data_IF_035865825858
#
_entry.id   IF_035865825858
#
_cell.length_a   1.000
_cell.length_b   1.000
_cell.length_c   1.000
_cell.angle_alpha   90.00
_cell.angle_beta   90.00
_cell.angle_gamma   90.00
#
_symmetry.space_group_name_H-M   'P 1'
#
loop_
_entity.id
_entity.type
_entity.pdbx_description
1 polymer ?
#
# COMPACT_ATOMS: atom_id res chain seq x y z
N UNK A 1 39.74 -41.50 -16.91
CA UNK A 1 40.85 -41.71 -16.80
C UNK A 1 41.53 -40.70 -17.00
N UNK A 2 41.94 -39.74 -16.48
CA UNK A 2 42.90 -38.45 -16.65
C UNK A 2 42.71 -37.86 -15.03
N UNK A 3 43.46 -37.62 -14.37
CA UNK A 3 43.53 -37.22 -13.25
C UNK A 3 44.07 -35.47 -13.19
N UNK A 4 44.07 -34.48 -12.33
CA UNK A 4 44.89 -33.89 -11.86
C UNK A 4 44.25 -32.71 -10.72
N UNK A 5 44.24 -33.35 -9.51
CA UNK A 5 45.87 -32.65 -8.94
C UNK A 5 45.53 -31.71 -8.27
N UNK A 6 45.14 -30.88 -7.53
CA UNK A 6 45.16 -29.38 -6.86
C UNK A 6 46.66 -29.60 -5.89
N UNK A 7 46.91 -28.14 -6.06
CA UNK A 7 47.94 -27.50 -5.34
C UNK A 7 47.43 -26.56 -4.78
N UNK A 8 48.46 -25.68 -3.61
CA UNK A 8 47.94 -25.73 -2.28
C UNK A 8 47.74 -24.14 -1.39
N UNK A 9 46.94 -24.21 -0.38
CA UNK A 9 46.88 -23.15 0.17
C UNK A 9 47.84 -22.69 1.17
N UNK A 10 47.85 -21.25 0.46
CA UNK A 10 48.80 -20.62 1.61
C UNK A 10 48.54 -20.17 3.03
N UNK A 11 49.01 -20.49 3.98
CA UNK A 11 48.90 -19.30 5.42
C UNK A 11 49.23 -17.90 5.33
N UNK A 12 48.68 -16.91 5.35
CA UNK A 12 48.67 -15.59 6.07
C UNK A 12 48.58 -15.34 7.25
N UNK A 13 50.11 -15.38 7.90
CA UNK A 13 49.69 -14.63 9.31
C UNK A 13 49.40 -13.37 9.39
N UNK A 14 48.58 -12.88 10.13
CA UNK A 14 48.02 -11.90 10.55
C UNK A 14 48.80 -10.92 11.72
N UNK A 15 49.83 -10.60 12.13
CA UNK A 15 50.15 -10.29 13.29
C UNK A 15 49.51 -8.91 13.83
N UNK A 16 48.98 -9.06 14.87
CA UNK A 16 48.18 -7.69 15.55
C UNK A 16 48.95 -7.04 16.51
N UNK A 17 48.98 -5.47 15.38
CA UNK A 17 49.63 -4.73 16.18
C UNK A 17 49.07 -3.75 16.79
N UNK A 18 48.60 -3.34 18.19
CA UNK A 18 47.95 -2.67 19.60
C UNK A 18 48.34 -1.34 19.34
N UNK A 19 47.38 -0.53 18.43
CA UNK A 19 47.12 0.82 18.94
C UNK A 19 46.00 1.19 19.33
N UNK A 20 45.92 1.67 20.50
CA UNK A 20 44.46 2.31 21.15
C UNK A 20 44.50 3.93 20.84
N UNK A 21 43.75 3.71 20.58
CA UNK A 21 42.97 5.82 20.13
C UNK A 21 42.19 5.97 21.17
N UNK A 22 42.58 7.47 21.68
CA UNK A 22 42.75 8.13 22.89
C UNK A 22 41.16 8.41 22.59
N UNK A 23 40.04 8.51 23.63
CA UNK A 23 38.91 9.39 24.13
C UNK A 23 38.92 10.87 23.38
N UNK A 24 37.64 10.58 22.40
CA UNK A 24 37.25 12.16 22.06
C UNK A 24 35.53 11.74 22.44
N UNK A 25 35.54 13.01 23.11
CA UNK A 25 34.08 13.89 23.36
C UNK A 25 32.96 13.16 22.84
N UNK A 26 31.73 12.86 23.04
CA UNK A 26 30.98 13.23 22.20
C UNK A 26 29.97 14.28 21.81
N UNK A 27 30.37 15.11 20.41
CA UNK A 27 29.56 16.42 19.78
C UNK A 27 28.36 16.28 19.47
N UNK A 28 27.13 16.54 20.10
CA UNK A 28 26.03 17.18 19.57
C UNK A 28 25.02 15.50 18.35
N UNK A 29 24.76 14.86 18.60
CA UNK A 29 24.02 13.84 17.67
C UNK A 29 22.21 14.67 17.28
N UNK A 30 22.52 14.97 16.00
CA UNK A 30 21.58 15.63 15.56
C UNK A 30 19.69 15.23 16.45
N UNK A 31 19.18 15.97 16.64
CA UNK A 31 17.66 15.64 16.61
C UNK A 31 16.86 15.05 15.32
N UNK A 32 16.50 13.49 15.24
CA UNK A 32 15.30 13.64 14.43
C UNK A 32 14.51 13.56 14.91
N UNK A 33 13.92 14.65 14.34
CA UNK A 33 12.52 15.21 14.60
C UNK A 33 11.37 13.93 14.66
N UNK A 34 9.97 14.03 15.59
CA UNK A 34 9.63 12.94 16.27
C UNK A 34 8.41 12.34 14.87
N UNK A 35 8.45 13.39 13.74
CA UNK A 35 7.86 13.03 12.57
C UNK A 35 8.13 12.12 11.69
N UNK A 36 9.93 11.98 11.43
CA UNK A 36 10.06 10.97 10.69
C UNK A 36 10.75 9.58 11.00
N UNK A 37 9.99 9.91 12.43
CA UNK A 37 9.87 8.41 13.48
C UNK A 37 8.74 7.62 13.05
N UNK A 38 7.27 8.78 12.82
CA UNK A 38 6.18 8.43 13.04
C UNK A 38 5.94 7.82 11.48
N UNK A 39 6.79 8.44 10.58
CA UNK A 39 6.80 7.74 8.99
C UNK A 39 7.55 6.44 8.46
N UNK A 40 8.53 6.48 9.41
CA UNK A 40 9.05 5.02 9.14
C UNK A 40 8.35 3.97 9.74
N UNK A 41 7.49 4.11 10.72
CA UNK A 41 6.43 3.07 11.60
C UNK A 41 5.51 2.69 10.46
N UNK A 42 5.40 3.98 9.98
CA UNK A 42 4.02 3.54 8.85
C UNK A 42 4.13 3.04 7.45
N UNK A 43 5.81 3.12 7.36
CA UNK A 43 6.62 2.28 6.07
C UNK A 43 6.98 0.93 6.24
N UNK A 44 6.45 0.15 7.41
CA UNK A 44 7.12 -0.66 7.93
C UNK A 44 6.44 -2.09 7.32
N UNK A 45 5.41 -1.84 6.62
CA UNK A 45 4.26 -2.66 5.77
C UNK A 45 4.77 -2.71 4.27
N UNK A 46 5.58 -1.79 3.86
CA UNK A 46 5.56 -1.74 2.11
C UNK A 46 6.71 -1.94 2.03
N UNK A 47 7.61 -3.41 2.08
CA UNK A 47 8.71 -4.11 1.42
C UNK A 47 8.47 -3.11 0.02
N UNK A 48 9.47 -2.50 -0.46
CA UNK A 48 9.89 -1.99 -2.48
C UNK A 48 10.99 -2.89 -2.14
N UNK A 49 11.20 -3.77 -3.12
CA UNK A 49 12.45 -4.29 -4.27
C UNK A 49 12.95 -3.02 -4.58
N UNK A 50 14.66 -3.16 -4.56
CA UNK A 50 14.99 -2.77 -5.07
C UNK A 50 15.63 -2.87 -6.81
N UNK A 51 14.72 -2.14 -7.60
CA UNK A 51 15.62 -2.43 -8.93
C UNK A 51 16.31 -1.42 -9.76
N UNK A 52 17.48 -1.55 -10.16
CA UNK A 52 18.37 -0.59 -10.38
C UNK A 52 18.63 -0.60 -11.80
N UNK A 53 17.86 0.86 -12.21
CA UNK A 53 18.33 1.27 -13.43
C UNK A 53 19.14 2.68 -13.24
N UNK A 54 20.46 2.47 -13.28
CA UNK A 54 21.71 3.42 -13.61
C UNK A 54 21.09 4.57 -14.76
N UNK A 55 20.60 5.80 -14.33
CA UNK A 55 20.64 7.49 -15.00
C UNK A 55 20.99 8.73 -14.38
N UNK A 56 22.24 8.86 -14.33
CA UNK A 56 23.04 10.03 -13.85
C UNK A 56 22.67 11.36 -15.09
N UNK A 57 21.84 12.22 -14.01
CA UNK A 57 21.62 13.60 -13.69
C UNK A 57 21.80 14.29 -12.79
N UNK A 58 23.15 14.50 -12.72
CA UNK A 58 23.42 16.11 -11.84
C UNK A 58 22.46 16.90 -12.05
N UNK A 59 21.67 17.10 -11.28
CA UNK A 59 20.88 17.94 -10.70
C UNK A 59 21.16 18.72 -9.71
N UNK A 60 22.25 19.21 -9.50
CA UNK A 60 22.70 20.63 -7.97
C UNK A 60 21.33 21.71 -8.05
N UNK A 61 20.13 21.44 -8.28
CA UNK A 61 19.20 22.35 -7.37
C UNK A 61 19.81 22.80 -6.16
N UNK A 62 20.33 24.21 -6.24
CA UNK A 62 20.02 25.23 -5.75
C UNK A 62 18.88 25.07 -4.60
N UNK A 63 18.89 24.97 -3.24
CA UNK A 63 17.55 25.01 -2.27
C UNK A 63 17.21 26.21 -2.61
N UNK A 64 16.95 27.43 -2.93
CA UNK A 64 17.12 28.80 -3.09
C UNK A 64 15.65 28.75 -2.49
N UNK A 65 15.39 28.96 -1.12
CA UNK A 65 14.02 29.22 -0.71
C UNK A 65 13.12 30.34 -1.30
N UNK A 66 12.29 30.20 -2.10
CA UNK A 66 11.91 31.43 -2.34
C UNK A 66 10.83 32.22 -1.52
N UNK A 67 11.19 33.01 -0.89
CA UNK A 67 10.21 33.52 0.03
C UNK A 67 10.19 34.27 -0.29
N UNK A 68 8.34 34.20 -0.54
CA UNK A 68 7.71 35.25 -1.00
C UNK A 68 7.19 36.46 -0.03
N UNK A 69 8.13 36.95 1.06
CA UNK A 69 8.07 37.81 2.12
C UNK A 69 7.99 39.15 1.67
N UNK A 70 6.59 39.23 1.24
CA UNK A 70 6.31 40.59 1.04
C UNK A 70 5.79 41.71 2.14
N UNK A 71 6.39 42.70 2.40
CA UNK A 71 6.34 42.96 3.52
C UNK A 71 6.66 42.97 4.96
N UNK A 72 7.33 44.27 5.88
CA UNK A 72 7.55 44.25 6.84
C UNK A 72 6.27 44.19 7.94
N UNK A 73 5.93 43.37 8.15
CA UNK A 73 4.34 42.91 8.83
C UNK A 73 5.07 42.87 10.39
N UNK A 74 4.35 44.03 10.82
CA UNK A 74 4.89 44.24 12.40
C UNK A 74 4.87 42.81 13.57
N UNK A 75 5.80 42.59 13.86
CA UNK A 75 6.13 41.41 14.70
C UNK A 75 5.08 41.39 15.96
N UNK A 76 4.61 42.13 16.38
CA UNK A 76 3.42 42.00 17.03
C UNK A 76 1.88 41.48 16.59
N UNK A 77 1.80 41.70 15.43
CA UNK A 77 0.48 41.55 14.79
C UNK A 77 0.42 40.06 14.79
N UNK A 78 1.46 40.06 13.93
CA UNK A 78 1.98 38.35 13.47
C UNK A 78 2.15 37.79 14.75
N UNK A 79 2.76 37.90 15.97
CA UNK A 79 2.09 37.23 16.72
C UNK A 79 1.20 36.67 17.56
N UNK A 80 0.16 38.04 17.56
CA UNK A 80 -1.29 37.91 18.11
C UNK A 80 -2.33 37.31 16.77
N UNK A 81 -1.77 37.44 15.67
CA UNK A 81 -2.69 36.48 14.49
C UNK A 81 -2.55 34.78 14.66
N UNK A 82 -0.85 34.23 14.88
CA UNK A 82 -0.34 33.03 15.48
C UNK A 82 -0.65 32.52 16.81
N UNK A 83 -1.05 33.72 17.74
CA UNK A 83 -1.77 33.22 19.33
C UNK A 83 -3.07 33.36 19.01
N UNK A 84 -4.05 33.92 18.02
CA UNK A 84 -5.59 33.69 18.12
C UNK A 84 -5.64 31.91 17.16
N UNK A 85 -4.64 31.74 16.21
CA UNK A 85 -4.80 30.59 15.38
C UNK A 85 -4.96 29.04 16.40
N UNK A 86 -3.58 29.04 17.28
CA UNK A 86 -3.28 28.67 18.20
C UNK A 86 -4.34 28.52 19.39
N UNK A 87 -5.05 29.15 19.90
CA UNK A 87 -6.32 29.16 20.77
C UNK A 87 -7.30 28.10 20.04
N UNK A 88 -7.45 29.05 18.27
CA UNK A 88 -8.75 28.25 17.71
C UNK A 88 -8.29 26.66 17.93
N UNK A 89 -6.88 26.27 17.20
CA UNK A 89 -6.59 24.79 17.30
C UNK A 89 -6.63 24.07 18.39
N UNK A 90 -6.75 24.78 19.50
CA UNK A 90 -6.56 24.11 20.72
C UNK A 90 -8.26 23.49 21.40
N UNK A 91 -8.94 25.02 20.74
CA UNK A 91 -10.61 24.99 20.73
C UNK A 91 -11.18 23.34 19.96
N UNK A 92 -10.66 23.29 18.64
CA UNK A 92 -10.63 22.75 17.89
C UNK A 92 -10.28 20.80 18.03
N UNK A 93 -9.32 20.61 18.74
CA UNK A 93 -8.80 19.68 18.95
C UNK A 93 -8.10 18.54 18.20
N UNK A 94 -8.03 17.04 18.44
CA UNK A 94 -7.10 16.60 17.18
C UNK A 94 -8.22 16.07 16.50
N UNK A 95 -7.96 16.02 15.16
CA UNK A 95 -8.77 15.39 13.95
C UNK A 95 -8.20 14.31 14.03
N UNK A 96 -10.04 13.80 14.51
CA UNK A 96 -9.57 12.38 14.29
C UNK A 96 -10.21 11.41 12.58
N UNK A 97 -8.82 10.18 12.74
CA UNK A 97 -9.00 9.66 11.27
C UNK A 97 -10.43 9.14 10.88
N UNK A 98 -10.83 9.37 9.90
CA UNK A 98 -11.82 8.50 9.57
C UNK A 98 -12.10 6.98 8.83
N UNK A 99 -11.98 6.50 9.37
CA UNK A 99 -11.81 5.01 9.54
C UNK A 99 -13.27 4.09 8.77
N UNK A 100 -12.42 3.69 7.66
CA UNK A 100 -13.60 2.57 6.80
C UNK A 100 -14.39 1.57 7.74
N UNK A 101 -14.95 1.01 6.80
CA UNK A 101 -15.95 -0.30 7.54
C UNK A 101 -15.15 -1.05 8.20
N UNK A 102 -14.25 -1.23 6.86
CA UNK A 102 -13.55 -2.86 7.50
C UNK A 102 -12.45 -2.35 8.44
N UNK A 103 -12.39 -1.43 9.10
CA UNK A 103 -11.63 -0.79 10.19
C UNK A 103 -12.57 -1.00 11.20
N UNK A 104 -13.71 -0.53 11.10
CA UNK A 104 -14.86 -0.82 12.01
C UNK A 104 -15.08 -2.06 12.43
N UNK A 105 -15.05 -2.96 11.45
CA UNK A 105 -14.83 -4.51 12.18
C UNK A 105 -14.31 -5.44 12.69
N UNK A 106 -13.14 -4.68 13.18
CA UNK A 106 -12.08 -4.71 13.62
C UNK A 106 -11.92 -4.05 14.92
N UNK A 107 -12.47 -3.01 15.22
CA UNK A 107 -12.21 -2.17 16.33
C UNK A 107 -13.70 -2.78 17.49
N UNK A 108 -14.90 -2.92 17.15
CA UNK A 108 -16.06 -3.24 17.76
C UNK A 108 -15.47 -4.74 18.38
N UNK A 109 -15.06 -6.04 17.45
CA UNK A 109 -14.67 -6.87 18.39
C UNK A 109 -13.65 -6.90 19.74
N UNK A 110 -12.63 -5.75 20.05
CA UNK A 110 -11.67 -5.70 20.43
C UNK A 110 -12.05 -4.98 21.85
N UNK A 111 -13.34 -3.77 21.08
CA UNK A 111 -13.73 -2.86 22.16
C UNK A 111 -14.79 -4.45 23.03
N UNK A 112 -15.45 -5.01 23.05
CA UNK A 112 -16.00 -6.48 23.45
C UNK A 112 -15.25 -7.18 24.53
N UNK A 113 -13.52 -7.23 23.99
CA UNK A 113 -12.92 -7.78 24.41
C UNK A 113 -12.15 -6.94 25.70
N UNK A 114 -12.53 -5.62 25.58
CA UNK A 114 -11.71 -4.96 26.75
C UNK A 114 -12.80 -4.70 27.59
N UNK A 115 -13.86 -4.83 27.35
CA UNK A 115 -15.26 -4.86 28.56
C UNK A 115 -14.96 -5.80 28.83
N UNK A 116 -15.00 -7.07 28.74
CA UNK A 116 -14.68 -8.40 29.48
C UNK A 116 -13.39 -8.17 30.83
N UNK A 117 -12.38 -7.61 30.13
CA UNK A 117 -11.25 -7.99 30.67
C UNK A 117 -11.41 -6.59 32.06
N UNK A 118 -12.39 -5.98 31.47
CA UNK A 118 -12.59 -4.44 32.87
C UNK A 118 -13.65 -5.57 33.99
N UNK A 119 -14.46 -6.12 33.40
CA UNK A 119 -15.14 -6.68 33.73
C UNK A 119 -14.55 -7.85 34.83
N UNK A 120 -13.80 -8.78 34.45
CA UNK A 120 -12.75 -9.62 34.97
C UNK A 120 -11.78 -9.23 36.01
N UNK A 121 -11.49 -7.63 35.79
CA UNK A 121 -10.38 -7.03 36.68
C UNK A 121 -10.85 -5.93 37.70
N UNK A 122 -12.53 -5.89 37.82
CA UNK A 122 -13.24 -4.81 38.45
C UNK A 122 -12.75 -3.52 38.08
N UNK A 123 -12.58 -3.43 36.81
CA UNK A 123 -12.49 -2.05 36.49
C UNK A 123 -13.28 -1.10 36.20
N UNK A 124 -13.90 0.34 36.10
CA UNK A 124 -15.03 0.63 35.24
C UNK A 124 -14.30 0.96 33.68
N UNK A 125 -15.22 0.50 32.89
CA UNK A 125 -14.60 0.48 31.57
C UNK A 125 -14.29 1.76 30.99
N UNK A 126 -15.03 2.73 31.42
CA UNK A 126 -15.08 4.23 30.47
C UNK A 126 -13.47 4.71 31.28
N UNK A 127 -13.85 5.03 32.88
CA UNK A 127 -12.33 5.80 33.22
C UNK A 127 -11.25 4.93 33.41
N UNK A 128 -11.37 3.19 33.22
CA UNK A 128 -10.07 2.74 33.03
C UNK A 128 -9.22 3.14 31.13
N UNK A 129 -10.55 3.49 30.38
CA UNK A 129 -9.88 3.91 28.92
C UNK A 129 -9.75 5.22 28.78
N UNK A 130 -10.06 6.15 29.58
CA UNK A 130 -9.96 7.61 29.63
C UNK A 130 -8.85 7.67 30.09
N UNK A 131 -8.47 7.20 31.38
CA UNK A 131 -7.54 7.34 31.93
C UNK A 131 -5.63 6.90 31.14
N UNK A 132 -5.94 6.13 30.13
CA UNK A 132 -4.36 5.61 29.28
C UNK A 132 -3.67 4.93 30.10
N UNK A 133 -3.70 4.53 30.99
CA UNK A 133 -2.28 3.89 32.57
C UNK A 133 -1.95 2.96 31.73
N UNK A 134 -0.42 2.86 31.11
CA UNK A 134 0.25 2.23 30.73
C UNK A 134 0.00 0.45 31.33
N UNK A 135 -0.19 0.93 33.00
CA UNK A 135 0.06 -0.49 33.60
C UNK A 135 -1.41 -1.49 33.52
N UNK A 136 -2.95 -0.50 33.39
CA UNK A 136 -4.02 -1.36 32.91
C UNK A 136 -3.95 -1.65 31.07
N UNK A 137 -3.80 -1.28 30.54
CA UNK A 137 -3.09 -1.48 28.51
C UNK A 137 -2.48 -2.64 28.50
N UNK A 138 -1.18 -2.55 29.52
CA UNK A 138 -0.33 -3.69 29.69
C UNK A 138 -1.00 -4.85 30.70
N UNK A 139 -1.60 -5.26 31.76
CA UNK A 139 -2.48 -6.11 31.98
C UNK A 139 -3.83 -6.38 31.16
N UNK A 140 -4.26 -5.63 30.30
CA UNK A 140 -5.22 -5.82 29.69
C UNK A 140 -4.58 -7.01 28.02
N UNK A 141 -3.57 -6.51 27.95
CA UNK A 141 -3.01 -7.51 26.99
C UNK A 141 -2.29 -8.36 27.69
N UNK A 142 -1.77 -8.74 28.34
CA UNK A 142 -1.46 -10.22 28.92
C UNK A 142 -2.56 -10.84 29.20
N UNK A 143 -3.99 -10.29 29.60
CA UNK A 143 -5.22 -10.96 29.67
C UNK A 143 -6.00 -11.30 28.36
N UNK A 144 -5.36 -11.02 27.35
CA UNK A 144 -5.84 -10.57 26.34
C UNK A 144 -5.09 -12.14 25.39
N UNK A 145 -3.93 -12.34 25.51
CA UNK A 145 -3.27 -12.99 25.22
C UNK A 145 -2.80 -14.46 26.38
N UNK A 146 -3.53 -14.61 27.39
CA UNK A 146 -3.67 -15.57 28.69
C UNK A 146 -5.57 -16.35 27.79
N UNK A 147 -6.41 -15.34 27.94
CA UNK A 147 -7.71 -15.73 27.23
C UNK A 147 -7.51 -15.75 26.27
N UNK A 148 -6.89 -16.05 24.82
CA UNK A 148 -6.92 -16.30 23.77
C UNK A 148 -5.75 -17.63 23.04
N UNK A 149 -6.34 -17.90 22.26
CA UNK A 149 -5.16 -19.05 21.50
C UNK A 149 -3.96 -18.30 20.65
N UNK A 150 -3.79 -17.33 21.39
CA UNK A 150 -2.45 -16.62 20.28
C UNK A 150 -1.17 -17.19 20.46
N UNK A 151 -0.64 -16.94 19.28
CA UNK A 151 0.84 -18.14 19.98
C UNK A 151 2.27 -17.07 18.70
N UNK A 152 1.65 -15.88 18.30
CA UNK A 152 2.70 -14.77 17.41
C UNK A 152 2.45 -13.65 18.01
N UNK A 153 3.79 -13.28 18.18
CA UNK A 153 3.55 -11.76 18.37
C UNK A 153 3.43 -10.81 17.98
N UNK A 154 3.01 -10.70 16.55
CA UNK A 154 2.37 -9.68 15.37
C UNK A 154 1.16 -9.65 15.50
N UNK A 155 0.21 -10.66 16.35
CA UNK A 155 -1.37 -11.01 16.35
C UNK A 155 -1.52 -10.24 17.87
N UNK A 156 -0.50 -10.11 18.31
CA UNK A 156 -0.73 -8.91 19.69
C UNK A 156 -0.34 -7.83 19.46
N UNK A 157 0.77 -7.35 18.29
CA UNK A 157 0.85 -6.02 17.91
C UNK A 157 -0.20 -5.71 17.43
N UNK A 158 -1.07 -6.39 16.40
CA UNK A 158 -2.23 -6.35 15.62
C UNK A 158 -3.10 -5.79 17.13
N UNK A 159 -3.52 -6.48 18.19
CA UNK A 159 -4.56 -6.46 19.04
C UNK A 159 -4.37 -4.47 19.66
N UNK A 160 -3.15 -4.46 19.89
CA UNK A 160 -2.43 -3.24 20.44
C UNK A 160 -2.99 -2.02 19.71
N UNK A 161 -2.48 -2.28 18.35
CA UNK A 161 -3.05 -1.10 17.23
C UNK A 161 -4.47 -0.92 17.17
N UNK A 162 -5.40 -1.82 17.17
CA UNK A 162 -6.27 -1.95 17.22
C UNK A 162 -7.06 -1.25 18.50
N UNK A 163 -6.37 -1.28 19.46
CA UNK A 163 -6.83 -0.95 20.68
C UNK A 163 -6.58 0.43 20.96
N UNK A 164 -5.17 0.86 20.53
CA UNK A 164 -5.18 2.44 20.91
C UNK A 164 -6.04 2.81 19.21
N UNK A 165 -6.23 2.32 18.64
CA UNK A 165 -8.08 3.21 17.58
C UNK A 165 -9.18 2.79 18.18
N UNK A 166 -9.34 2.20 19.43
CA UNK A 166 -10.47 2.27 20.24
C UNK A 166 -10.85 3.03 21.15
N UNK A 167 -8.92 3.20 21.36
CA UNK A 167 -9.06 4.64 22.35
C UNK A 167 -9.18 5.62 21.79
N UNK A 168 -8.52 5.91 20.96
CA UNK A 168 -9.33 7.24 19.76
C UNK A 168 -10.16 7.52 19.42
N UNK A 169 -10.95 6.82 19.08
CA UNK A 169 -12.42 6.66 19.00
C UNK A 169 -13.48 7.10 20.15
N UNK A 170 -13.19 6.42 21.18
CA UNK A 170 -13.85 6.48 22.33
C UNK A 170 -13.80 7.76 23.05
N UNK A 171 -12.73 8.14 23.27
CA UNK A 171 -11.74 9.49 23.97
C UNK A 171 -11.53 10.64 23.22
N UNK A 172 -11.71 10.83 22.22
CA UNK A 172 -11.63 11.67 20.92
C UNK A 172 -10.28 12.06 20.94
N UNK A 173 -9.45 11.26 21.75
CA UNK A 173 -7.53 12.26 21.75
C UNK A 173 -6.91 10.88 21.46
N UNK A 174 -5.99 11.20 21.06
CA UNK A 174 -4.38 10.14 20.48
C UNK A 174 -3.97 9.73 21.82
N UNK A 175 -3.25 8.57 21.81
CA UNK A 175 -2.65 8.08 22.81
C UNK A 175 -1.51 9.06 23.12
N UNK A 176 -0.75 8.94 24.05
CA UNK A 176 0.52 9.27 24.39
C UNK A 176 1.36 8.86 23.63
N UNK A 177 2.51 9.13 23.01
CA UNK A 177 3.56 8.80 22.00
C UNK A 177 4.05 7.81 23.05
N UNK A 178 4.73 8.18 24.02
CA UNK A 178 5.34 7.46 25.34
C UNK A 178 4.88 6.16 25.46
N UNK A 179 3.25 5.92 25.73
CA UNK A 179 2.57 5.07 26.31
C UNK A 179 2.77 3.88 24.87
N UNK A 180 2.35 4.30 23.23
CA UNK A 180 2.89 3.77 22.68
C UNK A 180 4.14 2.78 22.40
N UNK A 181 5.13 3.94 22.41
CA UNK A 181 6.19 3.50 22.28
C UNK A 181 6.84 2.35 23.84
N UNK A 182 6.48 2.48 25.27
CA UNK A 182 6.30 2.04 25.80
C UNK A 182 6.40 0.40 25.95
N UNK A 183 4.67 0.28 25.09
CA UNK A 183 3.83 -1.16 25.27
C UNK A 183 4.45 -1.57 23.68
N UNK A 184 4.41 -1.03 22.95
CA UNK A 184 4.56 -1.40 21.81
C UNK A 184 5.57 -2.09 20.87
N UNK A 185 6.66 -0.93 21.41
CA UNK A 185 8.34 -0.66 21.17
C UNK A 185 8.83 -1.45 22.03
N UNK A 186 8.70 -1.62 23.34
CA UNK A 186 9.53 -2.15 24.33
C UNK A 186 8.84 -3.60 24.71
N UNK A 187 7.69 -2.89 25.99
CA UNK A 187 7.38 -4.09 26.70
C UNK A 187 6.78 -5.11 26.35
N UNK A 188 5.99 -4.96 24.77
CA UNK A 188 5.42 -6.45 24.03
C UNK A 188 6.52 -7.30 23.78
N UNK A 189 7.80 -6.53 23.20
CA UNK A 189 8.77 -8.07 22.56
C UNK A 189 9.64 -8.29 24.30
N UNK A 190 9.77 -7.21 25.14
CA UNK A 190 10.56 -7.54 26.39
C UNK A 190 10.19 -8.87 26.99
N UNK A 191 8.82 -8.14 27.56
CA UNK A 191 8.19 -8.87 28.63
C UNK A 191 7.02 -9.84 28.66
N UNK A 192 6.15 -9.76 27.72
CA UNK A 192 4.81 -10.44 27.12
C UNK A 192 5.77 -11.50 26.02
N UNK A 193 5.99 -11.05 25.23
CA UNK A 193 6.74 -12.19 24.24
C UNK A 193 7.61 -13.59 24.97
N UNK A 194 8.39 -12.84 25.57
CA UNK A 194 9.00 -14.11 26.67
C UNK A 194 8.05 -14.90 27.80
N UNK A 195 7.58 -14.49 27.84
CA UNK A 195 6.43 -14.77 29.25
C UNK A 195 5.14 -16.07 28.30
N UNK A 196 4.85 -15.69 27.14
CA UNK A 196 4.15 -16.45 26.60
C UNK A 196 4.22 -17.61 25.41
N UNK A 197 5.98 -16.86 25.40
CA UNK A 197 7.02 -18.02 24.15
C UNK A 197 5.91 -17.75 22.98
N UNK A 198 6.18 -16.28 22.37
CA UNK A 198 5.53 -15.84 20.85
C UNK A 198 6.06 -16.14 20.10
N UNK A 199 5.77 -16.69 19.28
CA UNK A 199 6.82 -16.90 17.90
C UNK A 199 6.68 -15.34 17.38
N UNK A 200 8.39 -14.93 17.39
CA UNK A 200 8.54 -13.72 16.65
C UNK A 200 9.16 -14.17 14.74
N UNK A 201 8.73 -15.45 14.37
CA UNK A 201 9.27 -15.45 13.24
C UNK A 201 8.32 -14.92 12.18
N UNK A 202 8.92 -14.13 11.28
CA UNK A 202 8.79 -13.66 10.45
C UNK A 202 7.50 -15.11 8.80
N UNK A 203 6.33 -14.52 9.24
CA UNK A 203 5.75 -15.61 8.00
C UNK A 203 6.67 -15.34 6.49
N UNK A 204 6.87 -16.41 6.07
CA UNK A 204 7.73 -16.47 4.70
C UNK A 204 6.03 -16.25 3.73
N UNK A 205 6.51 -15.15 3.00
CA UNK A 205 5.58 -14.08 2.22
C UNK A 205 6.16 -15.16 1.06
N UNK A 206 4.94 -15.78 0.54
CA UNK A 206 5.06 -16.58 -1.14
C UNK A 206 4.81 -15.58 -1.76
N UNK A 207 6.04 -14.90 -2.09
CA UNK A 207 5.91 -14.00 -3.52
C UNK A 207 4.95 -14.61 -4.62
N UNK A 208 4.21 -13.67 -5.40
CA UNK A 208 4.29 -14.64 -6.87
C UNK A 208 4.85 -13.51 -7.64
N UNK A 209 5.68 -14.33 -8.29
CA UNK A 209 6.55 -13.92 -9.20
C UNK A 209 5.83 -14.05 -10.57
N UNK A 210 6.85 -13.06 -11.62
CA UNK A 210 6.43 -12.76 -13.20
C UNK A 210 6.29 -14.56 -13.43
N UNK A 211 7.09 -15.38 -13.03
CA UNK A 211 7.36 -16.83 -13.38
C UNK A 211 5.70 -17.36 -13.22
N UNK A 212 5.39 -17.21 -11.82
CA UNK A 212 4.65 -17.57 -11.37
C UNK A 212 3.28 -17.44 -11.76
N UNK A 213 2.83 -16.49 -12.44
CA UNK A 213 1.81 -15.55 -12.94
C UNK A 213 1.84 -16.08 -14.10
N UNK A 214 2.68 -16.80 -15.09
CA UNK A 214 2.94 -17.36 -16.25
C UNK A 214 2.55 -18.80 -16.21
N UNK A 215 2.84 -19.14 -15.28
CA UNK A 215 2.42 -20.60 -14.89
C UNK A 215 0.74 -20.62 -14.50
N UNK A 216 0.32 -20.02 -14.05
CA UNK A 216 -0.84 -19.76 -13.20
C UNK A 216 -1.65 -19.64 -14.54
N UNK A 217 -1.13 -18.50 -15.24
CA UNK A 217 -2.22 -18.07 -16.67
C UNK A 217 -2.56 -19.71 -17.49
N UNK A 218 -1.25 -20.44 -17.96
CA UNK A 218 -1.05 -21.39 -18.70
C UNK A 218 -2.02 -22.33 -17.92
N UNK A 219 -2.48 -22.94 -16.41
CA UNK A 219 -2.91 -23.89 -16.44
C UNK A 219 -4.42 -23.58 -16.64
N UNK A 220 -4.57 -21.96 -16.07
CA UNK A 220 -6.01 -21.43 -16.37
C UNK A 220 -6.97 -21.49 -17.65
N UNK A 221 -5.71 -21.16 -18.55
CA UNK A 221 -6.10 -21.12 -20.56
C UNK A 221 -6.09 -22.81 -20.80
N UNK A 222 -5.12 -23.34 -20.53
CA UNK A 222 -4.44 -25.35 -21.35
C UNK A 222 -4.75 -26.00 -20.32
N UNK A 223 -5.15 -26.03 -19.17
CA UNK A 223 -5.01 -27.18 -18.32
C UNK A 223 -6.30 -27.06 -17.62
N UNK A 224 -6.82 -25.78 -16.85
CA UNK A 224 -8.17 -25.76 -16.54
C UNK A 224 -9.57 -26.41 -17.39
N UNK A 225 -10.26 -27.31 -16.83
CA UNK A 225 -11.22 -28.13 -17.24
C UNK A 225 -12.67 -27.84 -16.71
N UNK A 226 -12.23 -27.07 -15.75
CA UNK A 226 -13.77 -26.36 -15.32
C UNK A 226 -14.35 -25.78 -15.95
N UNK A 227 -15.96 -26.02 -15.68
CA UNK A 227 -17.07 -25.12 -16.13
C UNK A 227 -17.17 -23.83 -15.98
N UNK A 228 -16.87 -22.61 -16.31
CA UNK A 228 -17.20 -21.30 -16.03
C UNK A 228 -18.85 -20.79 -16.43
N UNK A 229 -19.66 -20.93 -15.28
CA UNK A 229 -21.18 -20.20 -15.94
C UNK A 229 -21.13 -19.50 -17.27
N UNK A 230 -19.78 -18.66 -17.27
CA UNK A 230 -20.25 -18.24 -18.28
C UNK A 230 -18.34 -17.66 -18.86
N UNK A 231 -18.09 -17.69 -20.19
CA UNK A 231 -15.78 -17.87 -19.94
C UNK A 231 -16.11 -16.48 -20.11
N UNK A 232 -16.61 -15.85 -20.01
CA UNK A 232 -16.23 -14.49 -19.46
C UNK A 232 -15.70 -14.37 -18.31
N UNK A 233 -16.33 -15.19 -17.67
CA UNK A 233 -15.32 -15.27 -16.07
C UNK A 233 -14.16 -15.68 -16.31
N UNK A 234 -13.86 -16.18 -17.13
CA UNK A 234 -12.17 -16.91 -17.81
C UNK A 234 -11.53 -15.61 -18.10
N UNK A 235 -11.85 -15.21 -18.82
CA UNK A 235 -11.43 -13.58 -19.36
C UNK A 235 -11.17 -12.68 -18.60
N UNK A 236 -12.03 -12.14 -17.70
CA UNK A 236 -11.70 -11.73 -16.02
C UNK A 236 -10.88 -11.71 -15.35
N UNK A 237 -10.74 -13.32 -15.21
CA UNK A 237 -9.81 -13.55 -13.92
C UNK A 237 -8.61 -13.81 -14.62
N UNK A 238 -8.32 -13.87 -15.61
CA UNK A 238 -6.69 -13.29 -16.25
C UNK A 238 -6.23 -11.89 -16.17
N UNK A 239 -7.39 -11.48 -16.60
CA UNK A 239 -7.25 -9.27 -16.22
C UNK A 239 -6.78 -9.18 -15.43
N UNK A 240 -7.98 -9.76 -13.86
CA UNK A 240 -7.44 -9.33 -12.51
C UNK A 240 -6.57 -9.79 -12.50
N UNK A 241 -6.16 -10.92 -12.05
CA UNK A 241 -4.32 -11.65 -12.15
C UNK A 241 -3.51 -10.71 -12.53
N UNK A 242 -3.17 -10.61 -13.85
CA UNK A 242 -2.14 -9.65 -14.84
C UNK A 242 -2.55 -8.07 -13.80
N UNK A 243 -3.34 -7.22 -13.52
CA UNK A 243 -3.56 -6.23 -13.21
C UNK A 243 -3.21 -5.91 -11.42
N UNK A 244 -3.64 -6.82 -10.77
CA UNK A 244 -3.60 -7.26 -9.59
C UNK A 244 -1.94 -7.92 -9.36
N UNK A 245 -1.07 -8.23 -10.14
CA UNK A 245 0.11 -8.41 -10.00
C UNK A 245 1.08 -7.18 -10.73
N UNK A 246 0.62 -6.61 -11.52
CA UNK A 246 1.65 -5.34 -11.90
C UNK A 246 1.14 -4.25 -11.31
N UNK A 247 -0.02 -3.91 -10.40
CA UNK A 247 0.03 -2.65 -9.69
C UNK A 247 -0.02 -3.12 -8.06
N UNK A 248 0.23 -4.14 -7.78
CA UNK A 248 0.15 -5.17 -6.29
C UNK A 248 -1.38 -4.55 -5.48
N UNK A 249 -2.56 -4.44 -6.50
CA UNK A 249 -3.96 -4.42 -6.42
C UNK A 249 -4.42 -5.24 -5.36
N UNK A 250 -5.22 -4.97 -4.37
CA UNK A 250 -6.09 -6.35 -3.91
C UNK A 250 -7.75 -6.74 -4.99
N UNK A 251 -7.95 -7.76 -5.30
CA UNK A 251 -8.40 -8.13 -6.10
C UNK A 251 -10.07 -7.53 -5.47
N UNK A 252 -10.53 -7.41 -4.09
CA UNK A 252 -11.55 -6.52 -3.56
C UNK A 252 -11.62 -5.14 -4.57
N UNK A 253 -10.55 -4.59 -4.34
CA UNK A 253 -10.23 -3.26 -5.35
C UNK A 253 -10.61 -2.88 -6.65
N UNK A 254 -10.73 -4.50 -7.32
CA UNK A 254 -11.10 -4.11 -8.42
C UNK A 254 -12.37 -4.62 -9.27
N UNK A 255 -13.06 -5.93 -8.48
CA UNK A 255 -14.21 -6.64 -8.52
C UNK A 255 -15.23 -5.33 -8.60
N UNK A 256 -16.20 -5.21 -9.10
CA UNK A 256 -17.50 -4.19 -9.12
C UNK A 256 -16.82 -2.93 -8.73
N UNK A 257 -15.84 -2.68 -8.51
CA UNK A 257 -15.11 -0.90 -8.43
C UNK A 257 -14.54 -0.02 -9.68
N UNK A 258 -13.89 -0.79 -10.19
CA UNK A 258 -12.96 -0.63 -11.48
C UNK A 258 -13.73 0.06 -12.47
N UNK A 259 -14.70 0.71 -12.90
CA UNK A 259 -15.38 1.23 -14.01
C UNK A 259 -14.89 1.45 -15.47
N UNK A 260 -15.72 1.46 -16.41
CA UNK A 260 -14.99 1.60 -17.97
C UNK A 260 -14.48 2.99 -17.87
N UNK A 261 -15.45 4.10 -17.23
CA UNK A 261 -14.85 5.44 -16.92
C UNK A 261 -13.25 5.73 -16.77
N UNK A 262 -12.72 4.76 -15.96
CA UNK A 262 -11.58 4.42 -15.03
C UNK A 262 -10.49 3.96 -16.26
N UNK A 263 -10.83 3.30 -17.20
CA UNK A 263 -9.49 2.68 -18.43
C UNK A 263 -10.26 3.79 -19.42
N UNK A 264 -8.95 3.69 -20.15
CA UNK A 264 -8.35 4.96 -21.26
C UNK A 264 -7.73 3.98 -22.13
N UNK A 265 -8.13 3.73 -23.42
CA UNK A 265 -7.53 3.31 -24.59
C UNK A 265 -6.71 4.17 -25.11
N UNK A 266 -5.59 4.18 -25.85
CA UNK A 266 -4.85 5.36 -26.60
C UNK A 266 -4.44 5.17 -27.65
N UNK A 267 -4.87 5.10 -28.76
CA UNK A 267 -3.69 5.15 -30.07
C UNK A 267 -2.82 5.81 -30.26
N UNK A 268 -1.86 5.55 -30.46
CA UNK A 268 -0.61 6.08 -30.33
C UNK A 268 -0.15 6.21 -32.63
N UNK A 269 0.55 7.01 -33.04
CA UNK A 269 0.80 6.47 -34.45
C UNK A 269 2.01 6.14 -34.29
N UNK A 270 2.29 5.44 -35.58
CA UNK A 270 3.41 4.68 -36.13
C UNK A 270 4.45 5.40 -35.77
N UNK A 271 5.41 4.83 -34.92
CA UNK A 271 6.40 5.86 -34.65
C UNK A 271 7.76 5.33 -36.27
N UNK A 272 7.69 4.72 -36.87
CA UNK A 272 8.12 4.94 -38.18
C UNK A 272 7.32 4.77 -39.42
N UNK A 273 7.58 4.78 -40.64
CA UNK A 273 7.01 4.63 -41.80
C UNK A 273 6.75 3.19 -42.10
N UNK A 274 5.39 3.07 -42.13
CA UNK A 274 5.49 1.53 -41.96
C UNK A 274 5.04 0.47 -40.99
N UNK A 275 5.29 0.92 -39.95
CA UNK A 275 4.94 0.31 -38.47
C UNK A 275 3.49 0.65 -38.46
N UNK A 276 2.78 -0.31 -37.59
CA UNK A 276 1.68 -0.29 -37.24
C UNK A 276 1.23 0.93 -36.12
N UNK A 277 0.42 1.55 -35.71
CA UNK A 277 -0.64 1.99 -34.69
C UNK A 277 0.13 1.19 -33.50
N UNK A 278 0.24 1.83 -32.17
CA UNK A 278 0.54 1.36 -30.56
C UNK A 278 -0.92 1.40 -30.17
N UNK A 279 -1.47 0.81 -29.22
CA UNK A 279 -2.57 1.13 -28.65
C UNK A 279 -1.51 0.78 -27.24
N UNK A 280 -2.07 1.91 -26.81
CA UNK A 280 -1.76 1.98 -24.88
C UNK A 280 -3.05 1.67 -24.16
N UNK A 281 -2.73 1.53 -22.93
CA UNK A 281 -4.55 1.18 -22.06
C UNK A 281 -3.53 2.04 -20.53
N UNK A 282 -4.23 2.78 -19.95
CA UNK A 282 -4.62 3.93 -19.08
C UNK A 282 -5.63 3.25 -18.10
N UNK A 283 -4.98 2.80 -16.91
CA UNK A 283 -5.79 2.57 -15.62
C UNK A 283 -5.86 3.92 -14.47
N UNK A 284 -6.91 4.35 -14.51
CA UNK A 284 -6.89 5.13 -13.04
C UNK A 284 -7.38 4.46 -11.72
N UNK A 285 -6.45 3.95 -10.75
CA UNK A 285 -7.71 2.79 -9.91
C UNK A 285 -7.64 3.92 -8.71
N UNK A 286 -8.83 4.65 -8.63
CA UNK A 286 -9.54 5.64 -7.47
C UNK A 286 -9.21 5.05 -5.95
N UNK A 287 -9.94 3.40 -5.91
CA UNK A 287 -10.41 3.14 -4.97
C UNK A 287 -9.14 2.02 -4.18
N UNK A 288 -8.12 2.17 -4.61
CA UNK A 288 -7.03 1.17 -3.87
C UNK A 288 -6.39 1.74 -2.31
N UNK A 289 -6.53 3.02 -2.00
CA UNK A 289 -5.78 3.42 -0.54
C UNK A 289 -6.56 4.73 0.00
N UNK A 290 -7.25 4.45 0.76
CA UNK A 290 -7.93 5.49 1.59
C UNK A 290 -6.97 6.20 2.91
N UNK A 291 -6.80 7.65 2.59
CA UNK A 291 -6.09 8.65 3.47
C UNK A 291 -6.84 9.22 4.32
N UNK A 292 -7.07 9.67 5.14
CA UNK A 292 -8.19 10.77 5.98
C UNK A 292 -9.08 10.56 5.21
N UNK A 293 -9.95 9.45 4.60
CA UNK A 293 -11.24 9.73 4.02
C UNK A 293 -11.43 10.01 2.76
N UNK A 294 -10.46 10.66 1.84
CA UNK A 294 -9.64 10.58 0.49
C UNK A 294 -9.21 9.75 -0.13
N UNK A 295 -9.67 9.07 -1.25
CA UNK A 295 -9.16 7.98 -1.81
C UNK A 295 -7.66 8.59 -3.13
N UNK A 296 -6.35 8.00 -2.89
CA UNK A 296 -5.62 8.52 -3.62
C UNK A 296 -5.43 7.68 -4.88
N UNK A 297 -5.54 8.43 -5.69
CA UNK A 297 -5.78 8.32 -7.57
C UNK A 297 -4.20 7.54 -7.78
N UNK A 298 -4.33 6.71 -8.13
CA UNK A 298 -3.27 5.59 -8.86
C UNK A 298 -3.69 5.52 -10.77
N UNK A 299 -2.56 5.61 -11.19
CA UNK A 299 -2.45 6.11 -12.49
C UNK A 299 -1.47 4.71 -12.97
N UNK A 300 -1.97 4.14 -13.97
CA UNK A 300 -0.96 2.78 -14.18
C UNK A 300 -1.38 2.68 -15.94
N UNK A 301 0.01 3.37 -16.95
CA UNK A 301 0.01 3.12 -17.92
C UNK A 301 0.10 1.41 -18.44
N UNK A 302 -0.21 0.90 -19.54
CA UNK A 302 0.17 -0.68 -20.37
C UNK A 302 0.42 -0.40 -21.81
N UNK A 303 1.21 -1.40 -22.31
CA UNK A 303 1.36 -1.45 -23.42
C UNK A 303 1.09 -2.93 -24.08
N UNK A 304 1.10 -3.27 -25.46
CA UNK A 304 0.63 -4.20 -25.94
C UNK A 304 1.88 -4.92 -25.67
N UNK A 305 1.79 -6.27 -25.61
CA UNK A 305 2.35 -7.92 -25.32
C UNK A 305 3.08 -8.64 -26.06
N UNK A 306 4.27 -8.85 -26.72
CA UNK A 306 4.53 -10.06 -27.57
C UNK A 306 3.68 -11.28 -26.70
N UNK A 307 3.74 -11.47 -25.65
CA UNK A 307 3.27 -12.35 -25.14
C UNK A 307 1.45 -12.45 -24.66
N UNK A 308 1.11 -12.82 -25.66
CA UNK A 308 -0.69 -12.33 -25.34
C UNK A 308 -0.84 -12.93 -23.99
N UNK A 309 -0.62 -14.15 -23.46
CA UNK A 309 -0.68 -14.39 -21.94
C UNK A 309 -0.93 -13.39 -20.62
N UNK A 310 -0.02 -12.54 -21.01
CA UNK A 310 0.36 -11.72 -19.97
C UNK A 310 -0.37 -10.12 -20.70
N UNK A 311 -1.08 -10.02 -21.74
CA UNK A 311 -1.35 -8.57 -22.69
C UNK A 311 -2.33 -8.05 -21.79
N UNK A 312 -2.22 -7.37 -20.89
CA UNK A 312 -3.44 -6.55 -20.44
C UNK A 312 -4.54 -5.89 -21.35
N UNK A 313 -3.58 -4.83 -22.21
CA UNK A 313 -4.46 -4.72 -23.63
C UNK A 313 -5.52 -5.58 -23.87
N UNK A 314 -4.90 -6.67 -24.85
CA UNK A 314 -5.96 -7.68 -25.35
C UNK A 314 -6.64 -8.14 -24.49
N UNK A 315 -6.90 -8.46 -23.37
CA UNK A 315 -7.82 -8.78 -22.41
C UNK A 315 -8.66 -7.78 -22.21
N UNK A 316 -8.23 -6.83 -21.71
CA UNK A 316 -9.07 -5.27 -21.80
C UNK A 316 -10.29 -5.07 -22.68
N UNK A 317 -9.85 -5.02 -24.51
CA UNK A 317 -9.92 -5.60 -25.72
C UNK A 317 -10.90 -6.33 -25.49
N UNK A 318 -10.76 -7.43 -25.41
CA UNK A 318 -11.87 -8.45 -25.43
C UNK A 318 -13.26 -8.43 -24.51
N UNK A 319 -12.64 -7.79 -23.64
CA UNK A 319 -14.00 -7.19 -22.52
C UNK A 319 -14.79 -6.63 -22.65
N UNK A 320 -14.24 -5.22 -23.11
CA UNK A 320 -14.84 -4.40 -23.71
C UNK A 320 -15.53 -4.34 -25.42
N UNK A 321 -15.02 -5.07 -26.22
CA UNK A 321 -15.99 -5.86 -27.09
C UNK A 321 -17.00 -6.87 -27.01
N UNK A 322 -17.16 -7.78 -25.97
CA UNK A 322 -17.48 -8.83 -25.46
C UNK A 322 -19.05 -7.80 -24.93
N UNK A 323 -18.76 -6.07 -24.23
CA UNK A 323 -19.73 -5.47 -24.12
C UNK A 323 -20.64 -4.41 -25.23
N UNK A 324 -19.86 -4.48 -26.50
CA UNK A 324 -19.78 -3.21 -27.20
C UNK A 324 -20.21 -1.95 -26.67
N UNK A 325 -18.82 -1.37 -25.77
CA UNK A 325 -18.59 -0.71 -24.77
C UNK A 325 -18.02 0.72 -25.92
N UNK A 326 -17.59 0.70 -26.70
CA UNK A 326 -16.86 1.56 -27.24
C UNK A 326 -18.20 2.31 -28.05
N UNK A 327 -17.63 3.84 -27.95
CA UNK A 327 -18.58 5.02 -28.97
C UNK A 327 -18.50 4.81 -30.19
N UNK A 328 -17.75 4.20 -31.13
CA UNK A 328 -17.38 4.24 -32.01
C UNK A 328 -18.43 2.82 -32.60
N UNK A 329 -18.62 1.91 -32.02
CA UNK A 329 -19.27 0.72 -32.21
C UNK A 329 -18.49 0.11 -33.31
N UNK A 330 -17.29 -0.02 -32.98
CA UNK A 330 -16.61 -1.28 -33.75
C UNK A 330 -17.03 -2.63 -33.81
N UNK A 331 -16.94 -3.40 -34.78
CA UNK A 331 -17.12 -4.72 -35.18
C UNK A 331 -15.85 -5.63 -34.77
N UNK A 332 -15.08 -5.07 -34.65
CA UNK A 332 -13.87 -6.03 -34.76
C UNK A 332 -12.49 -5.01 -34.24
N UNK A 333 -11.26 -5.68 -33.78
CA UNK A 333 -10.05 -4.73 -33.00
C UNK A 333 -9.58 -4.23 -34.48
N UNK A 334 -9.70 -4.91 -35.76
CA UNK A 334 -8.61 -4.45 -36.40
C UNK A 334 -9.05 -2.84 -37.20
N UNK A 335 -10.19 -2.47 -37.15
CA UNK A 335 -10.63 -1.30 -37.43
C UNK A 335 -10.29 -0.27 -35.59
N UNK A 336 -10.02 -0.34 -34.96
CA UNK A 336 -9.38 0.20 -34.60
C UNK A 336 -7.76 1.00 -34.34
N UNK A 337 -6.80 0.24 -35.26
CA UNK A 337 -5.94 0.11 -35.82
C UNK A 337 -5.75 0.98 -37.38
N UNK A 338 -7.16 0.86 -37.70
CA UNK A 338 -7.13 1.47 -39.38
C UNK A 338 -7.31 3.24 -38.97
N UNK A 339 -7.73 3.57 -37.63
CA UNK A 339 -7.98 4.71 -37.12
C UNK A 339 -6.51 5.56 -37.69
N UNK A 340 -6.64 7.13 -37.81
CA UNK A 340 -5.94 7.41 -37.92
C UNK A 340 -5.36 9.09 -37.17
N UNK A 341 -4.57 8.78 -36.40
CA UNK A 341 -4.10 10.17 -35.61
C UNK A 341 -3.97 11.92 -36.32
N UNK A 342 -5.22 12.02 -36.01
CA UNK A 342 -4.65 13.26 -36.13
C UNK A 342 -3.05 14.00 -36.23
N UNK A 343 -2.37 14.82 -37.27
CA UNK A 343 -0.76 15.12 -37.02
C UNK A 343 -0.68 16.39 -35.74
N UNK A 344 -1.91 16.83 -35.31
CA UNK A 344 -1.91 17.84 -34.52
C UNK A 344 -1.94 17.24 -33.00
N UNK A 345 -1.97 15.95 -32.92
CA UNK A 345 -2.84 15.41 -32.02
C UNK A 345 -1.78 14.05 -31.30
N UNK A 346 -0.94 13.83 -30.63
CA UNK A 346 0.18 12.85 -30.33
C UNK A 346 -0.61 11.52 -30.21
N UNK A 347 -2.25 11.34 -29.52
CA UNK A 347 -2.71 10.23 -29.69
C UNK A 347 -4.23 10.34 -29.64
N UNK A 348 -4.63 9.58 -30.24
CA UNK A 348 -6.33 9.12 -30.07
C UNK A 348 -7.06 8.41 -28.78
N UNK A 349 -7.64 9.22 -28.23
CA UNK A 349 -8.43 8.40 -26.94
C UNK A 349 -10.03 7.79 -28.08
N UNK A 350 -9.60 6.70 -27.20
CA UNK A 350 -11.32 5.85 -27.99
C UNK A 350 -12.27 6.13 -26.39
N UNK A 351 -13.34 6.18 -26.90
CA UNK A 351 -14.18 6.66 -26.21
C UNK A 351 -15.22 5.88 -25.99
N UNK A 352 -15.75 5.53 -24.28
CA UNK A 352 -17.43 4.85 -23.92
C UNK A 352 -18.38 5.73 -24.46
N UNK A 353 -19.04 4.30 -24.48
CA UNK A 353 -20.54 5.06 -24.55
C UNK A 353 -21.37 5.38 -22.97
N UNK A 354 -21.71 6.15 -23.29
CA UNK A 354 -22.20 7.20 -21.93
C UNK A 354 -22.51 6.00 -21.04
N UNK A 355 -23.54 4.85 -21.12
CA UNK A 355 -24.63 4.27 -20.57
C UNK A 355 -23.89 2.71 -20.10
N UNK A 356 -22.47 2.88 -20.72
CA UNK A 356 -21.22 1.65 -20.31
C UNK A 356 -20.17 2.46 -19.11
N UNK A 357 -19.99 3.76 -19.55
CA UNK A 357 -18.61 4.33 -18.47
C UNK A 357 -19.00 4.46 -17.12
N UNK A 358 -20.35 3.93 -16.55
CA UNK A 358 -20.37 3.93 -14.92
C UNK A 358 -20.69 2.19 -14.73
N UNK A 359 -20.02 1.52 -16.01
CA UNK A 359 -20.64 -0.14 -15.75
C UNK A 359 -19.11 -1.09 -15.10
N UNK A 360 -18.68 -1.64 -14.36
CA UNK A 360 -17.93 -2.25 -13.83
C UNK A 360 -17.58 -3.18 -14.93
N UNK A 361 -16.04 -3.36 -15.05
CA UNK A 361 -15.47 -4.28 -16.17
C UNK A 361 -15.42 -5.11 -15.92
N UNK A 362 -14.95 -5.76 -14.68
CA UNK A 362 -14.80 -6.61 -13.76
C UNK A 362 -16.45 -7.08 -13.12
N UNK A 363 -17.44 -7.72 -13.14
CA UNK A 363 -18.43 -8.45 -13.06
C UNK A 363 -18.21 -9.27 -11.94
N UNK A 364 -19.42 -9.33 -11.03
CA UNK A 364 -19.47 -10.95 -10.38
C UNK A 364 -20.38 -11.50 -11.19
N UNK A 365 -20.78 -12.80 -10.74
CA UNK A 365 -21.93 -14.08 -11.30
C UNK A 365 -23.38 -13.40 -11.84
N UNK A 366 -23.80 -12.48 -10.69
CA UNK A 366 -24.85 -11.89 -10.63
C UNK A 366 -25.20 -10.70 -11.72
N UNK A 367 -23.57 -10.08 -12.14
CA UNK A 367 -24.02 -8.98 -13.03
C UNK A 367 -23.33 -9.43 -14.22
N UNK A 368 -23.58 -10.64 -14.56
CA UNK A 368 -23.18 -10.98 -16.00
C UNK A 368 -24.34 -11.20 -16.85
#
# INVERSE_FOLDING_TARGET
MFAATNPPLGHEVLTATNTKPTAKTPTSTSELTLMEIMIAITTQESDSDIDSSTESESDAESFAESGYFSGEENPDEVAGFYGSLIAQYVEEGPIMANHGENTKKMTRPEERRWIEFCRAAKLEQHEAMEACKASILKAYLFWRTRNSRIKKESSIMTYWNVLSMVYAERTKRYMDGGVLYDIGNVWIHTSLTPEFDLDTSKKEKSGLFVEDLDLILHFHYVRDEELYIHERLRVQLALILIIAGATATRPDALIGKVLYKHIEFQLFPPAAEGQRPRLGLVWNLEHVKRSAGVSEKKVFGFHEEDTLLHDPVLYTLALAFADDAFLNGFSGPEQIYDLVVPPRSDRLRLLWKRDWAERPIFRTTEGL
#
